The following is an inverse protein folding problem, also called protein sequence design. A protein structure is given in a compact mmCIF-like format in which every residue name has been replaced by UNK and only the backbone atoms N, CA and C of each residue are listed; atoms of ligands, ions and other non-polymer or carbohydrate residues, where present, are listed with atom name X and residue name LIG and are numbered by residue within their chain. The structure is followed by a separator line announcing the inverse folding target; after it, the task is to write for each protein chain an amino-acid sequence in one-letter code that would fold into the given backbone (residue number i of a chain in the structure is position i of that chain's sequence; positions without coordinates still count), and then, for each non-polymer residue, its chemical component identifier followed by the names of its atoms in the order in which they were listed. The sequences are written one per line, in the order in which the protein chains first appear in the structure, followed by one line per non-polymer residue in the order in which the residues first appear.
data_IF_257923656612
#
_entry.id   IF_257923656612
#
_cell.length_a   1.000
_cell.length_b   1.000
_cell.length_c   1.000
_cell.angle_alpha   90.00
_cell.angle_beta   90.00
_cell.angle_gamma   90.00
#
_symmetry.space_group_name_H-M   'P 1'
#
loop_
_entity.id
_entity.type
_entity.pdbx_description
1 polymer ?
#
# COMPACT_ATOMS: atom_id res chain seq x y z
N UNK A 1 23.57 -46.87 11.64
CA UNK A 1 23.23 -46.67 10.47
C UNK A 1 23.01 -45.45 10.85
N UNK A 2 22.33 -44.92 10.94
CA UNK A 2 22.15 -43.72 10.18
C UNK A 2 21.51 -42.99 10.04
N UNK A 3 20.85 -42.32 10.51
CA UNK A 3 20.39 -41.63 9.79
C UNK A 3 20.36 -40.60 9.88
N UNK A 4 19.84 -39.81 9.61
CA UNK A 4 19.44 -39.31 9.42
C UNK A 4 19.05 -37.95 9.04
N UNK A 5 18.76 -37.60 9.50
CA UNK A 5 18.43 -36.74 9.11
C UNK A 5 17.78 -36.12 9.06
N UNK A 6 17.23 -35.54 8.48
CA UNK A 6 17.16 -34.59 8.62
C UNK A 6 17.32 -34.02 8.53
N UNK A 7 16.97 -33.40 8.56
CA UNK A 7 16.79 -32.59 8.24
C UNK A 7 16.67 -31.45 7.84
N UNK A 8 15.72 -31.26 7.41
CA UNK A 8 15.67 -30.53 7.12
C UNK A 8 14.82 -29.27 7.52
N UNK A 9 14.57 -28.14 7.27
CA UNK A 9 14.59 -27.16 7.19
C UNK A 9 13.74 -26.49 6.36
N UNK A 10 13.66 -26.34 6.56
CA UNK A 10 12.89 -25.58 6.23
C UNK A 10 12.75 -24.30 6.58
N UNK A 11 12.54 -23.78 5.80
CA UNK A 11 12.34 -22.40 5.76
C UNK A 11 11.96 -21.93 5.14
N UNK A 12 11.22 -21.31 4.88
CA UNK A 12 10.73 -20.29 5.13
C UNK A 12 10.50 -19.59 4.99
N UNK A 13 10.53 -19.11 4.51
CA UNK A 13 10.00 -18.29 4.33
C UNK A 13 9.57 -16.84 4.61
N UNK A 14 9.88 -16.55 4.22
CA UNK A 14 10.10 -15.60 4.14
C UNK A 14 9.45 -14.77 3.89
N UNK A 15 9.10 -14.76 3.46
CA UNK A 15 8.26 -14.74 2.64
C UNK A 15 7.21 -13.95 3.06
N UNK A 16 7.05 -13.86 2.80
CA UNK A 16 6.01 -13.15 2.87
C UNK A 16 6.49 -11.81 2.84
N UNK A 17 6.97 -10.94 4.00
CA UNK A 17 7.07 -9.79 3.97
C UNK A 17 7.77 -8.74 2.56
N UNK A 18 8.25 -9.63 1.74
CA UNK A 18 8.69 -8.83 0.48
C UNK A 18 7.97 -9.34 -0.50
N UNK A 19 6.30 -9.32 -0.93
CA UNK A 19 6.10 -9.19 -2.13
C UNK A 19 5.57 -7.94 -2.58
N UNK A 20 5.77 -7.21 -1.85
CA UNK A 20 5.34 -5.73 -2.11
C UNK A 20 6.45 -5.13 -2.84
N UNK A 21 5.99 -4.38 -3.98
CA UNK A 21 7.23 -3.58 -4.89
C UNK A 21 7.07 -2.17 -4.86
N UNK A 22 7.35 -1.59 -3.86
CA UNK A 22 6.94 -0.06 -3.24
C UNK A 22 7.80 0.89 -4.46
N UNK A 23 7.10 1.76 -5.14
CA UNK A 23 7.50 2.80 -6.04
C UNK A 23 7.54 3.92 -5.13
N UNK A 24 8.11 5.07 -5.12
CA UNK A 24 8.16 6.17 -4.55
C UNK A 24 7.48 7.23 -5.28
N UNK A 25 6.13 7.49 -4.77
CA UNK A 25 5.82 8.44 -5.81
C UNK A 25 6.08 9.99 -5.36
N UNK A 26 5.74 10.24 -3.99
CA UNK A 26 5.83 11.98 -3.54
C UNK A 26 6.64 11.62 -1.63
N UNK A 27 6.96 12.69 -1.39
CA UNK A 27 7.59 12.93 -0.25
C UNK A 27 6.91 14.09 0.76
N UNK A 28 6.32 14.08 1.80
CA UNK A 28 5.57 15.13 2.23
C UNK A 28 6.68 15.03 4.05
N UNK A 29 6.15 16.21 4.18
CA UNK A 29 6.22 16.01 5.43
C UNK A 29 5.76 15.29 6.70
N UNK A 30 4.55 14.54 6.29
CA UNK A 30 3.60 13.81 6.76
C UNK A 30 3.88 12.37 6.68
N UNK A 31 5.26 11.83 5.54
CA UNK A 31 5.27 10.76 5.50
C UNK A 31 5.44 10.91 3.92
N UNK A 32 6.11 9.47 3.22
CA UNK A 32 6.72 9.82 2.30
C UNK A 32 5.52 8.46 1.71
N UNK A 33 5.45 8.83 0.54
CA UNK A 33 4.11 7.95 -0.37
C UNK A 33 4.78 6.69 -1.45
N UNK A 34 4.36 5.70 -1.15
CA UNK A 34 4.30 4.64 -2.22
C UNK A 34 3.46 3.93 -2.98
N UNK A 35 3.43 3.39 -4.21
CA UNK A 35 2.69 2.25 -4.82
C UNK A 35 2.94 1.13 -5.09
N UNK A 36 2.24 0.05 -4.70
CA UNK A 36 2.86 -1.30 -4.96
C UNK A 36 2.60 -1.75 -6.64
N UNK A 37 3.41 -1.62 -7.19
CA UNK A 37 3.48 -2.09 -8.52
C UNK A 37 2.70 -3.54 -8.36
N UNK A 38 3.00 -4.10 -7.54
CA UNK A 38 2.56 -5.56 -8.30
C UNK A 38 1.34 -5.57 -7.87
N UNK A 39 0.17 -4.84 -6.96
CA UNK A 39 -1.06 -5.09 -6.80
C UNK A 39 -1.42 -3.87 -7.74
N UNK A 40 -0.76 -3.28 -8.85
CA UNK A 40 -1.56 -2.62 -9.42
C UNK A 40 -2.45 -3.32 -10.66
N UNK A 41 -4.20 -3.23 -10.57
CA UNK A 41 -4.57 -3.86 -11.38
C UNK A 41 -5.89 -2.57 -12.38
N UNK A 42 -5.48 -2.71 -13.67
CA UNK A 42 -6.32 -1.82 -14.82
C UNK A 42 -7.20 -2.39 -15.44
N UNK A 43 -8.32 -2.22 -15.35
CA UNK A 43 -9.50 -2.15 -15.60
C UNK A 43 -10.48 -1.45 -16.31
N UNK A 44 -9.94 -1.08 -17.68
CA UNK A 44 -10.81 0.39 -18.46
C UNK A 44 -10.15 1.40 -17.82
N UNK A 45 -11.25 2.28 -17.38
CA UNK A 45 -11.01 3.74 -16.94
C UNK A 45 -10.58 3.03 -15.36
N UNK A 46 -10.43 1.94 -14.60
CA UNK A 46 -10.53 2.24 -13.38
C UNK A 46 -9.22 1.48 -13.14
N UNK A 47 -8.75 1.65 -11.68
CA UNK A 47 -7.06 0.99 -11.16
C UNK A 47 -7.27 0.85 -9.84
N UNK A 48 -6.68 0.09 -9.61
CA UNK A 48 -6.74 -0.45 -8.03
C UNK A 48 -5.53 -1.04 -7.69
N UNK A 49 -4.79 -0.63 -6.97
CA UNK A 49 -3.86 -0.13 -5.82
C UNK A 49 -3.82 -0.18 -4.55
N UNK A 50 -2.37 -0.63 -3.71
CA UNK A 50 -1.90 -0.64 -2.72
C UNK A 50 -1.32 0.88 -2.48
N UNK A 51 -1.40 1.70 -1.89
CA UNK A 51 -0.59 2.81 -1.09
C UNK A 51 -0.46 2.65 0.14
N UNK A 52 1.49 2.55 0.37
CA UNK A 52 1.56 2.91 1.37
C UNK A 52 1.93 4.58 2.18
N UNK A 53 1.71 4.39 3.17
CA UNK A 53 2.28 6.25 3.28
C UNK A 53 3.37 5.32 4.87
N UNK A 54 4.47 5.77 4.89
CA UNK A 54 5.17 5.61 5.98
C UNK A 54 5.13 6.85 6.53
N UNK A 55 5.55 6.83 7.89
CA UNK A 55 4.89 8.25 8.53
C UNK A 55 5.97 8.44 8.85
N UNK A 56 6.77 10.07 9.02
CA UNK A 56 7.50 10.72 9.53
C UNK A 56 7.71 10.57 10.82
N UNK A 57 6.54 10.78 11.44
CA UNK A 57 6.23 10.75 12.93
C UNK A 57 5.37 9.79 13.29
N UNK A 58 5.78 9.12 14.14
CA UNK A 58 4.83 8.36 14.74
C UNK A 58 3.23 9.27 15.58
N UNK A 59 2.44 8.52 14.67
CA UNK A 59 1.53 9.02 14.89
C UNK A 59 0.33 8.60 16.15
N UNK A 60 -0.72 9.31 16.49
CA UNK A 60 -1.45 9.68 17.87
C UNK A 60 -1.27 8.11 18.48
N UNK A 61 -1.99 7.19 18.13
CA UNK A 61 -1.83 5.62 18.06
C UNK A 61 -0.52 4.92 17.98
N UNK A 62 0.74 5.34 17.90
CA UNK A 62 1.89 4.57 17.85
C UNK A 62 2.17 3.87 16.87
N UNK A 63 1.93 4.15 15.48
CA UNK A 63 1.30 3.48 14.27
C UNK A 63 2.53 4.26 13.41
N UNK A 64 3.27 3.38 12.75
CA UNK A 64 4.56 4.33 11.85
C UNK A 64 4.16 4.44 10.18
N UNK A 65 3.01 3.41 9.84
CA UNK A 65 2.88 3.08 8.47
C UNK A 65 1.57 2.75 8.30
N UNK A 66 0.88 2.99 7.35
CA UNK A 66 -0.02 2.31 6.76
C UNK A 66 -0.28 2.25 5.14
N UNK A 67 -0.81 1.43 4.99
CA UNK A 67 -1.60 0.61 3.58
C UNK A 67 -2.85 0.69 3.43
N UNK A 68 -3.05 1.41 2.61
CA UNK A 68 -4.37 1.77 1.46
C UNK A 68 -4.95 1.00 0.36
N UNK A 69 -5.90 0.24 0.33
CA UNK A 69 -6.14 -0.35 -1.09
C UNK A 69 -7.14 0.53 -1.50
N UNK A 70 -6.84 1.37 -2.73
CA UNK A 70 -7.61 2.40 -3.32
C UNK A 70 -8.33 1.86 -4.57
N UNK A 71 -9.43 2.44 -5.13
CA UNK A 71 -9.70 2.71 -6.29
C UNK A 71 -10.09 3.64 -6.93
N UNK A 72 -9.60 3.87 -7.93
CA UNK A 72 -9.40 5.01 -8.55
C UNK A 72 -9.99 4.94 -10.44
N UNK A 73 -10.96 6.31 -10.44
CA UNK A 73 -11.68 6.06 -11.18
C UNK A 73 -10.79 7.38 -12.05
N UNK A 74 -10.19 7.00 -13.27
CA UNK A 74 -9.13 7.82 -14.17
C UNK A 74 -9.84 8.82 -14.99
N UNK A 75 -10.73 8.09 -15.70
CA UNK A 75 -11.89 9.35 -16.17
C UNK A 75 -12.46 10.46 -15.30
N UNK A 76 -13.20 9.99 -14.18
CA UNK A 76 -14.24 10.93 -13.37
C UNK A 76 -13.16 12.00 -12.25
N UNK A 77 -11.95 11.17 -12.64
CA UNK A 77 -10.66 12.22 -11.24
C UNK A 77 -11.36 11.94 -10.00
N UNK A 78 -11.68 10.82 -9.56
CA UNK A 78 -12.16 10.38 -7.98
C UNK A 78 -11.56 8.95 -7.77
N UNK A 79 -11.68 9.26 -6.54
CA UNK A 79 -11.09 7.79 -5.80
C UNK A 79 -11.48 7.29 -4.63
N UNK A 80 -11.61 5.91 -4.04
CA UNK A 80 -12.13 5.53 -2.80
C UNK A 80 -11.63 4.67 -2.18
N UNK A 81 -11.65 5.15 -1.06
CA UNK A 81 -10.74 3.65 -0.11
C UNK A 81 -11.29 2.12 0.12
N UNK A 82 -10.99 1.22 -0.28
CA UNK A 82 -11.70 -0.38 0.03
C UNK A 82 -11.49 -1.07 1.01
N UNK A 83 -10.09 -0.55 1.36
CA UNK A 83 -9.39 -1.15 2.65
C UNK A 83 -8.37 -0.43 3.45
N UNK A 84 -8.29 -0.48 5.03
CA UNK A 84 -7.57 0.69 5.42
C UNK A 84 -6.95 -0.60 5.84
N UNK A 85 -4.95 -0.62 6.14
CA UNK A 85 -4.48 -1.01 7.00
C UNK A 85 -3.10 -0.46 7.71
N UNK A 86 -3.26 -0.29 9.30
CA UNK A 86 -2.46 0.46 9.93
C UNK A 86 -1.27 -0.21 10.74
N UNK A 87 -0.36 -0.25 10.69
CA UNK A 87 0.95 -0.81 11.08
C UNK A 87 1.85 -0.24 12.15
N UNK A 88 2.35 -0.99 13.10
CA UNK A 88 2.70 -0.65 14.36
C UNK A 88 4.82 0.01 14.11
N UNK A 89 4.80 -0.93 12.61
CA UNK A 89 6.20 -0.81 12.09
C UNK A 89 6.17 0.41 10.58
N UNK A 90 7.77 0.87 10.69
CA UNK A 90 7.35 1.45 9.36
C UNK A 90 7.34 0.52 7.97
N UNK A 91 6.95 0.91 6.51
CA UNK A 91 6.77 0.20 5.57
C UNK A 91 6.05 -1.16 5.71
N UNK A 92 5.06 -0.91 6.23
CA UNK A 92 4.05 -1.98 6.10
C UNK A 92 4.42 -3.07 6.62
N UNK A 93 5.02 -3.04 8.09
CA UNK A 93 5.48 -3.88 8.89
C UNK A 93 4.76 -4.49 10.45
N UNK A 94 5.10 -5.19 10.85
CA UNK A 94 5.13 -5.67 11.97
C UNK A 94 3.36 -5.87 12.65
N UNK A 95 2.92 -5.29 13.49
CA UNK A 95 1.26 -6.07 13.79
C UNK A 95 0.67 -4.85 13.15
N UNK A 96 -0.81 -5.48 12.62
CA UNK A 96 -1.49 -4.69 11.99
C UNK A 96 -2.91 -4.69 12.67
N UNK A 97 -3.55 -3.41 11.99
CA UNK A 97 -5.10 -3.45 12.71
C UNK A 97 -5.47 -3.12 10.91
N UNK A 98 -6.61 -3.75 10.41
CA UNK A 98 -7.46 -3.76 9.39
C UNK A 98 -8.92 -3.48 9.38
N UNK A 99 -9.25 -2.02 8.61
CA UNK A 99 -10.57 -1.69 8.43
C UNK A 99 -11.11 -2.08 7.10
N UNK A 100 -12.04 -3.11 7.26
CA UNK A 100 -12.61 -3.28 5.94
C UNK A 100 -14.36 -2.38 5.40
N UNK A 101 -14.12 -0.96 5.39
CA UNK A 101 -14.54 -0.40 5.27
C UNK A 101 -14.43 0.15 3.59
N UNK A 102 -15.79 0.13 2.55
CA UNK A 102 -15.75 1.07 1.58
C UNK A 102 -15.85 2.41 1.55
N UNK A 103 -15.34 3.14 1.50
CA UNK A 103 -14.96 4.58 1.64
C UNK A 103 -16.16 4.88 0.43
N UNK A 104 -16.74 6.45 0.40
CA UNK A 104 -17.09 6.60 -0.50
C UNK A 104 -16.16 7.58 -1.47
N UNK A 105 -16.65 7.94 -3.03
CA UNK A 105 -16.07 8.32 -4.15
C UNK A 105 -15.45 10.06 -3.77
N UNK A 106 -14.40 10.22 -3.95
CA UNK A 106 -13.98 11.52 -3.11
C UNK A 106 -12.88 12.11 -4.61
N UNK A 107 -13.13 13.43 -4.54
CA UNK A 107 -13.03 14.15 -5.86
C UNK A 107 -11.68 14.24 -5.67
N UNK A 108 -11.12 14.16 -6.94
CA UNK A 108 -9.06 14.48 -6.19
C UNK A 108 -8.71 15.56 -6.72
N UNK A 109 -8.43 16.42 -5.78
CA UNK A 109 -8.13 17.59 -5.43
C UNK A 109 -6.90 18.60 -6.04
N UNK A 110 -6.59 19.26 -6.87
CA UNK A 110 -5.49 19.76 -7.58
C UNK A 110 -4.45 20.02 -6.64
N UNK A 111 -2.84 19.83 -6.63
CA UNK A 111 -1.67 20.17 -6.37
C UNK A 111 -1.92 19.15 -5.09
N UNK A 112 -2.73 18.13 -4.74
CA UNK A 112 -2.51 17.42 -3.23
C UNK A 112 -1.82 15.89 -3.56
N UNK A 113 -1.59 15.19 -2.58
CA UNK A 113 -1.12 13.86 -2.75
C UNK A 113 -1.62 13.38 -3.43
N UNK A 114 -3.10 12.88 -3.87
CA UNK A 114 -4.06 12.00 -4.54
C UNK A 114 -3.42 12.26 -5.66
N UNK A 115 -3.42 14.01 -6.23
CA UNK A 115 -3.24 14.37 -7.55
C UNK A 115 -1.75 13.67 -7.89
N UNK A 116 -0.84 13.02 -7.39
CA UNK A 116 0.46 12.69 -7.62
C UNK A 116 0.16 11.76 -7.94
N UNK A 117 -0.71 10.43 -7.32
CA UNK A 117 -1.12 8.98 -7.67
C UNK A 117 -1.67 9.08 -8.76
N UNK A 118 -2.80 9.64 -8.90
CA UNK A 118 -3.93 10.34 -9.84
C UNK A 118 -2.96 9.79 -11.29
N UNK A 119 -2.33 10.97 -11.36
CA UNK A 119 -1.40 11.14 -12.59
C UNK A 119 -0.28 10.35 -12.89
N UNK A 120 -0.03 9.32 -11.68
CA UNK A 120 1.14 8.29 -12.02
C UNK A 120 0.26 6.88 -12.41
N UNK A 121 -0.63 6.51 -11.82
CA UNK A 121 -1.34 5.54 -12.20
C UNK A 121 -2.03 5.12 -13.31
N UNK A 122 -2.90 6.65 -13.78
CA UNK A 122 -3.70 6.82 -15.26
C UNK A 122 -2.92 6.92 -16.28
N UNK A 123 -1.43 7.46 -16.21
CA UNK A 123 -0.81 7.17 -17.13
C UNK A 123 -0.03 5.70 -17.87
N UNK A 124 -0.31 4.97 -16.85
CA UNK A 124 0.25 3.79 -17.43
C UNK A 124 -1.28 2.80 -17.75
N UNK A 125 -0.84 1.77 -18.94
CA UNK A 125 -1.29 1.25 -20.00
C UNK A 125 -1.67 -0.14 -19.97
#
# INVERSE_FOLDING_TARGET
MKIFLSLIFIIFPSLCFGDYDWKLITKSDNGDFYVDMKSLIIKNDKRFFLRLRDYKKIDKYGEKSNIIYFETDCKKFKTRFLKDMYFEEHMGMGKSKTLNEVGEWITIQKNSIGEYFNNFICSIK
#
